data_IF_203548824231
#
_entry.id   IF_203548824231
#
_cell.length_a   1.000
_cell.length_b   1.000
_cell.length_c   1.000
_cell.angle_alpha   90.00
_cell.angle_beta   90.00
_cell.angle_gamma   90.00
#
_symmetry.space_group_name_H-M   'P 1'
#
loop_
_entity.id
_entity.type
_entity.pdbx_description
1 polymer ?
#
# COMPACT_ATOMS: atom_id res chain seq x y z
N UNK A 1 -6.34 -30.59 4.77
CA UNK A 1 -6.13 -31.37 3.27
C UNK A 1 -5.87 -32.90 3.08
N UNK A 2 -6.67 -33.35 1.97
CA UNK A 2 -6.30 -34.57 1.55
C UNK A 2 -5.10 -34.92 1.23
N UNK A 3 -4.69 -36.12 1.17
CA UNK A 3 -3.05 -36.58 0.18
C UNK A 3 -3.03 -36.00 -1.11
N UNK A 4 -4.19 -36.33 -2.08
CA UNK A 4 -4.38 -36.01 -2.95
C UNK A 4 -3.66 -34.16 -3.17
N UNK A 5 -4.32 -33.35 -2.44
CA UNK A 5 -4.13 -32.23 -2.59
C UNK A 5 -2.83 -31.20 -2.11
N UNK A 6 -1.82 -32.49 -0.90
CA UNK A 6 -0.79 -32.18 -1.23
C UNK A 6 -0.20 -32.98 -1.65
N UNK A 7 -0.14 -33.36 -2.59
CA UNK A 7 0.81 -33.98 -3.83
C UNK A 7 1.12 -32.90 -4.92
N UNK A 8 -0.55 -33.05 -5.61
CA UNK A 8 -0.70 -31.27 -5.83
C UNK A 8 -0.14 -30.27 -6.16
N UNK A 9 0.29 -29.61 -4.64
CA UNK A 9 0.69 -28.39 -4.18
C UNK A 9 2.29 -29.15 -4.57
N UNK A 10 2.77 -30.02 -3.72
CA UNK A 10 4.07 -30.26 -4.01
C UNK A 10 4.81 -30.21 -5.12
N UNK A 11 3.64 -30.71 -6.57
CA UNK A 11 4.27 -31.01 -8.04
C UNK A 11 3.84 -29.36 -8.66
N UNK A 12 3.54 -28.38 -8.01
CA UNK A 12 3.38 -27.14 -8.44
C UNK A 12 4.35 -26.59 -9.22
N UNK A 13 4.14 -26.38 -10.40
CA UNK A 13 5.68 -25.53 -11.10
C UNK A 13 5.26 -23.75 -11.21
N UNK A 14 6.14 -23.33 -10.96
CA UNK A 14 6.21 -21.95 -11.28
C UNK A 14 6.84 -21.98 -12.68
N UNK A 15 6.50 -20.64 -13.41
CA UNK A 15 6.41 -19.96 -14.73
C UNK A 15 5.86 -19.13 -15.08
N UNK A 16 6.39 -18.47 -16.53
CA UNK A 16 5.29 -17.26 -16.60
C UNK A 16 3.98 -17.91 -16.86
N UNK A 17 3.13 -19.25 -16.96
CA UNK A 17 1.91 -19.28 -17.16
C UNK A 17 1.10 -20.28 -16.25
N UNK A 18 1.87 -20.25 -15.26
CA UNK A 18 1.81 -21.23 -13.99
C UNK A 18 2.02 -20.62 -12.66
N UNK A 19 1.53 -21.22 -11.79
CA UNK A 19 -0.25 -21.11 -11.81
C UNK A 19 -1.34 -20.14 -12.50
N UNK A 20 -0.96 -18.95 -12.76
CA UNK A 20 -1.31 -18.06 -13.49
C UNK A 20 -0.06 -17.39 -14.40
N UNK A 21 -0.56 -16.22 -14.62
CA UNK A 21 0.09 -14.89 -15.49
C UNK A 21 0.93 -13.87 -14.71
N UNK A 22 0.66 -14.06 -13.24
CA UNK A 22 1.28 -13.24 -12.80
C UNK A 22 3.10 -12.48 -12.71
N UNK A 23 3.66 -13.59 -12.82
CA UNK A 23 5.17 -13.39 -13.18
C UNK A 23 5.83 -13.12 -13.73
N UNK A 24 4.82 -13.09 -15.46
CA UNK A 24 5.52 -12.94 -16.81
C UNK A 24 4.29 -11.34 -16.88
N UNK A 25 3.23 -11.17 -16.25
CA UNK A 25 2.61 -9.81 -16.01
C UNK A 25 3.90 -8.82 -15.59
N UNK A 26 4.32 -9.44 -14.23
CA UNK A 26 5.07 -8.28 -13.22
C UNK A 26 5.48 -7.74 -13.63
N UNK A 27 6.84 -9.07 -14.40
CA UNK A 27 8.24 -8.86 -14.80
C UNK A 27 8.17 -8.06 -16.55
N UNK A 28 6.90 -8.17 -16.93
CA UNK A 28 6.86 -6.96 -18.31
C UNK A 28 6.44 -5.58 -17.80
N UNK A 29 5.70 -5.54 -16.51
CA UNK A 29 6.05 -3.82 -15.79
C UNK A 29 7.17 -3.41 -15.49
N UNK A 30 7.42 -4.29 -14.26
CA UNK A 30 9.17 -4.12 -14.38
C UNK A 30 9.93 -3.29 -14.74
N UNK A 31 10.27 -4.34 -16.13
CA UNK A 31 10.86 -4.00 -17.38
C UNK A 31 10.69 -3.10 -17.75
N UNK A 32 9.18 -2.34 -18.22
CA UNK A 32 8.54 -0.93 -18.44
C UNK A 32 8.57 0.25 -17.82
N UNK A 33 9.30 -0.46 -16.08
CA UNK A 33 9.46 0.70 -15.52
C UNK A 33 10.92 1.64 -15.47
N UNK A 34 11.87 0.76 -16.49
CA UNK A 34 13.36 1.34 -16.44
C UNK A 34 14.44 1.69 -14.99
N UNK A 35 15.35 2.31 -15.59
CA UNK A 35 16.10 3.06 -14.15
C UNK A 35 15.57 4.65 -13.96
N UNK A 36 14.94 5.03 -15.07
CA UNK A 36 14.89 6.53 -15.05
C UNK A 36 13.16 6.76 -13.81
N UNK A 37 12.41 5.62 -13.82
CA UNK A 37 11.77 5.92 -13.19
C UNK A 37 10.63 6.29 -14.17
N UNK A 38 9.25 6.55 -13.44
CA UNK A 38 7.80 6.92 -14.56
C UNK A 38 6.91 8.06 -13.61
N UNK A 39 7.13 9.16 -14.18
CA UNK A 39 6.12 10.35 -14.08
C UNK A 39 4.79 10.03 -13.91
N UNK A 40 4.05 10.02 -12.51
CA UNK A 40 3.11 9.42 -11.56
C UNK A 40 1.81 11.17 -11.17
N UNK A 41 0.94 10.84 -11.37
CA UNK A 41 -0.15 11.84 -10.76
C UNK A 41 0.32 12.42 -9.32
N UNK A 42 0.58 13.48 -9.10
CA UNK A 42 0.96 14.37 -8.30
C UNK A 42 0.21 14.04 -6.69
N UNK A 43 -0.96 13.75 -6.77
CA UNK A 43 -2.35 13.26 -5.55
C UNK A 43 -2.37 11.82 -5.49
N UNK A 44 -2.24 11.26 -6.36
CA UNK A 44 -2.85 9.23 -5.61
C UNK A 44 -1.51 8.48 -6.24
N UNK A 45 -0.31 9.17 -6.75
CA UNK A 45 0.63 8.70 -7.53
C UNK A 45 0.38 7.55 -8.84
N UNK A 46 -0.67 7.55 -9.65
CA UNK A 46 -0.88 6.36 -10.09
C UNK A 46 -0.25 7.15 -12.01
N UNK A 47 -0.40 6.05 -12.47
CA UNK A 47 0.47 5.70 -13.85
C UNK A 47 -0.37 7.16 -14.87
N UNK A 48 0.20 8.21 -15.49
CA UNK A 48 -0.05 8.80 -16.13
C UNK A 48 -1.64 8.32 -17.34
N UNK A 49 -2.38 8.58 -17.25
CA UNK A 49 -3.48 8.26 -18.29
C UNK A 49 -2.72 8.12 -19.97
N UNK A 50 -1.77 8.31 -20.11
CA UNK A 50 -1.12 8.21 -21.63
C UNK A 50 -0.62 7.04 -22.02
N UNK A 51 0.05 6.67 -20.93
CA UNK A 51 0.80 4.87 -20.00
C UNK A 51 0.04 4.23 -20.19
N UNK A 52 -1.55 4.04 -20.23
CA UNK A 52 -2.06 2.97 -19.45
C UNK A 52 -2.30 1.91 -21.08
N UNK A 53 -2.65 2.25 -22.11
CA UNK A 53 -2.77 1.83 -23.22
C UNK A 53 -2.00 0.89 -23.45
N UNK A 54 -0.43 1.04 -23.31
CA UNK A 54 0.47 0.68 -23.82
C UNK A 54 0.96 -0.30 -22.63
N UNK A 55 0.56 0.16 -21.41
CA UNK A 55 0.84 -1.07 -20.23
C UNK A 55 0.09 -2.09 -20.95
N UNK A 56 -1.87 -1.74 -20.76
CA UNK A 56 -2.53 -2.61 -20.75
C UNK A 56 -2.30 -3.81 -22.11
N UNK A 57 -1.50 -3.22 -23.11
CA UNK A 57 -1.12 -4.18 -24.50
C UNK A 57 0.19 -5.19 -24.09
N UNK A 58 0.74 -4.87 -22.92
CA UNK A 58 1.99 -5.98 -22.61
C UNK A 58 1.55 -6.81 -21.78
N UNK A 59 0.41 -6.28 -21.15
CA UNK A 59 -0.47 -8.09 -20.30
C UNK A 59 -0.58 -9.12 -21.30
N UNK A 60 -1.06 -10.10 -20.75
CA UNK A 60 -1.13 -11.34 -21.27
C UNK A 60 -2.15 -11.56 -21.45
N UNK A 61 -3.52 -10.35 -20.74
CA UNK A 61 -5.01 -10.43 -21.18
C UNK A 61 -4.92 -9.11 -21.34
N UNK A 62 -4.96 -8.40 -22.29
CA UNK A 62 -4.70 -6.99 -22.73
C UNK A 62 -6.13 -6.98 -22.72
N UNK A 63 -6.79 -5.88 -21.63
CA UNK A 63 -8.76 -5.52 -22.25
C UNK A 63 -8.82 -4.37 -23.00
N UNK A 64 -10.12 -4.59 -24.07
CA UNK A 64 -10.36 -3.96 -24.82
C UNK A 64 -10.97 -2.73 -23.61
N UNK A 65 -10.87 -1.51 -23.55
CA UNK A 65 -11.47 -0.51 -22.75
C UNK A 65 -12.05 0.25 -23.55
N UNK A 66 -13.30 0.66 -24.10
CA UNK A 66 -14.30 1.36 -24.81
C UNK A 66 -14.36 2.98 -24.31
N UNK A 67 -13.87 3.11 -23.13
CA UNK A 67 -14.12 4.73 -22.42
C UNK A 67 -13.24 5.67 -23.11
N UNK A 68 -13.73 6.78 -23.62
CA UNK A 68 -13.07 7.87 -23.92
C UNK A 68 -11.91 8.28 -22.84
N UNK A 69 -11.99 8.18 -21.45
CA UNK A 69 -11.10 8.53 -20.90
C UNK A 69 -10.48 7.64 -19.73
N UNK A 70 -10.27 6.59 -19.84
CA UNK A 70 -9.95 5.56 -19.35
C UNK A 70 -9.10 6.21 -17.88
N UNK A 71 -9.26 5.48 -16.80
CA UNK A 71 -8.54 5.41 -15.57
C UNK A 71 -7.43 4.21 -15.11
N UNK A 72 -6.81 3.97 -14.02
CA UNK A 72 -5.62 3.07 -14.14
C UNK A 72 -7.03 1.75 -13.70
N UNK A 73 -7.60 2.06 -12.81
CA UNK A 73 -8.88 1.10 -12.38
C UNK A 73 -9.53 0.39 -13.20
N UNK A 74 -9.52 1.27 -14.53
CA UNK A 74 -10.53 0.89 -15.88
C UNK A 74 -9.37 -0.18 -16.90
N UNK A 75 -8.38 -0.58 -15.95
CA UNK A 75 -7.84 -1.67 -16.26
C UNK A 75 -7.22 -2.35 -15.11
N UNK A 76 -8.34 -3.15 -14.53
CA UNK A 76 -8.13 -4.07 -13.32
C UNK A 76 -6.61 -4.86 -13.28
N UNK A 77 -6.04 -5.64 -14.63
CA UNK A 77 -5.24 -6.07 -13.98
C UNK A 77 -4.19 -5.70 -13.56
N UNK A 78 -3.82 -4.31 -14.83
CA UNK A 78 -2.72 -3.65 -14.54
C UNK A 78 -2.68 -2.69 -12.68
N UNK A 79 -4.15 -2.47 -13.03
CA UNK A 79 -4.43 -2.27 -11.66
C UNK A 79 -3.77 -2.69 -9.82
N UNK A 80 -4.30 -4.22 -9.84
CA UNK A 80 -3.82 -4.88 -9.47
C UNK A 80 -2.11 -5.50 -9.23
N UNK A 81 -1.46 -5.10 -10.56
CA UNK A 81 -0.05 -5.61 -10.53
C UNK A 81 0.24 -4.05 -9.95
N UNK A 82 -0.19 -2.65 -10.72
CA UNK A 82 0.33 -1.59 -9.59
C UNK A 82 0.68 -1.54 -7.94
N UNK A 83 -0.95 -2.28 -7.25
CA UNK A 83 -0.74 -2.38 -6.16
C UNK A 83 0.24 -3.18 -5.74
N UNK A 84 0.68 -4.37 -6.42
CA UNK A 84 1.84 -5.10 -6.17
C UNK A 84 2.97 -4.63 -6.18
N UNK A 85 3.03 -3.58 -7.37
CA UNK A 85 4.39 -3.20 -7.21
C UNK A 85 4.74 -2.57 -6.15
N UNK A 86 3.94 -1.62 -5.94
CA UNK A 86 3.89 -0.36 -4.35
C UNK A 86 4.26 -1.37 -3.07
N UNK A 87 3.36 -2.50 -3.06
CA UNK A 87 2.96 -3.21 -1.82
C UNK A 87 4.24 -4.17 -1.52
N UNK A 88 4.91 -4.32 -2.82
CA UNK A 88 6.72 -5.21 -2.46
C UNK A 88 7.39 -4.68 -2.22
N UNK A 89 7.40 -3.02 -1.67
CA UNK A 89 8.53 -2.62 -1.75
C UNK A 89 9.61 -2.19 -3.03
N UNK A 90 9.13 -2.34 -4.17
CA UNK A 90 10.16 -2.75 -5.47
C UNK A 90 10.30 -1.42 -5.64
N UNK A 91 9.26 -0.50 -5.64
CA UNK A 91 9.61 1.33 -6.03
C UNK A 91 9.02 2.03 -4.60
N UNK A 92 9.74 3.30 -4.58
CA UNK A 92 9.31 4.48 -4.05
C UNK A 92 9.03 5.65 -4.91
N UNK A 93 8.23 6.46 -4.04
CA UNK A 93 8.13 7.92 -4.42
C UNK A 93 9.19 8.69 -4.60
N UNK A 94 9.48 9.66 -5.44
CA UNK A 94 10.43 10.87 -5.08
C UNK A 94 10.00 11.78 -6.13
N UNK A 95 10.17 13.37 -5.46
CA UNK A 95 10.01 14.12 -6.39
C UNK A 95 11.19 14.69 -7.09
N UNK A 96 11.14 15.02 -8.11
CA UNK A 96 12.45 15.12 -9.14
C UNK A 96 11.95 16.81 -9.34
N UNK A 97 12.56 17.36 -9.59
CA UNK A 97 12.10 19.38 -9.73
C UNK A 97 10.71 19.54 -9.52
N UNK A 98 9.72 19.31 -10.29
CA UNK A 98 8.08 19.50 -10.49
C UNK A 98 7.82 18.33 -10.27
N UNK A 99 8.03 17.24 -11.01
CA UNK A 99 7.67 15.87 -11.03
C UNK A 99 7.24 14.88 -9.98
N UNK A 100 6.18 14.34 -9.54
CA UNK A 100 6.73 13.03 -9.72
C UNK A 100 6.80 11.87 -9.53
N UNK A 101 7.56 11.48 -9.27
CA UNK A 101 7.92 9.99 -9.75
C UNK A 101 8.09 8.67 -9.13
N UNK A 102 7.70 7.72 -9.64
CA UNK A 102 7.87 6.18 -9.04
C UNK A 102 9.22 6.06 -9.54
N UNK A 103 9.95 5.51 -8.46
CA UNK A 103 11.37 5.03 -9.09
C UNK A 103 11.16 3.82 -8.58
N UNK A 104 12.66 2.68 -9.47
CA UNK A 104 12.97 1.49 -8.71
C UNK A 104 13.68 1.73 -7.94
N UNK A 105 13.28 0.78 -6.73
CA UNK A 105 14.36 0.13 -5.23
C UNK A 105 15.32 -0.56 -5.77
N UNK A 106 16.48 0.02 -6.24
CA UNK A 106 17.47 -0.92 -6.71
C UNK A 106 18.07 -2.26 -5.78
N UNK A 107 18.22 -1.80 -4.41
CA UNK A 107 18.46 -2.73 -3.94
C UNK A 107 17.53 -3.57 -3.42
N UNK A 108 16.12 -3.95 -3.56
CA UNK A 108 15.06 -4.86 -3.69
C UNK A 108 14.88 -5.40 -4.92
N UNK A 109 15.42 -4.50 -6.25
CA UNK A 109 15.08 -5.45 -7.23
C UNK A 109 16.35 -6.67 -7.43
N UNK A 110 17.43 -6.03 -6.76
CA UNK A 110 18.67 -6.99 -6.39
C UNK A 110 18.25 -8.28 -5.81
N UNK A 111 17.63 -8.18 -4.90
CA UNK A 111 16.89 -8.88 -3.55
C UNK A 111 16.29 -9.76 -4.53
N UNK A 112 15.08 -9.24 -5.23
CA UNK A 112 13.84 -9.62 -6.48
C UNK A 112 14.27 -10.58 -7.12
N UNK A 113 15.71 -10.47 -8.26
CA UNK A 113 16.28 -10.80 -8.79
C UNK A 113 17.15 -12.19 -8.94
N UNK A 114 17.83 -12.57 -7.23
CA UNK A 114 18.07 -13.39 -6.22
C UNK A 114 17.11 -14.38 -5.81
N UNK A 115 15.82 -14.27 -5.99
CA UNK A 115 14.99 -15.31 -5.55
C UNK A 115 14.60 -15.89 -6.54
N UNK A 116 14.24 -17.43 -6.99
CA UNK A 116 13.40 -18.13 -7.34
C UNK A 116 12.31 -17.92 -7.20
N UNK A 117 11.05 -18.44 -9.06
CA UNK A 117 9.89 -18.04 -9.41
C UNK A 117 9.05 -18.57 -8.31
N UNK A 118 9.03 -19.29 -6.97
CA UNK A 118 8.26 -19.66 -6.75
C UNK A 118 8.26 -18.68 -5.17
N UNK A 119 9.61 -17.95 -5.07
CA UNK A 119 9.95 -17.08 -3.85
C UNK A 119 9.33 -16.03 -4.44
N UNK A 120 9.46 -15.64 -5.87
CA UNK A 120 8.90 -13.99 -6.19
C UNK A 120 7.18 -14.14 -6.11
N UNK A 121 6.78 -15.40 -6.36
CA UNK A 121 5.49 -15.81 -6.62
C UNK A 121 4.77 -15.28 -5.07
N UNK A 122 5.22 -15.77 -4.11
CA UNK A 122 5.11 -16.02 -2.75
C UNK A 122 5.41 -14.82 -2.10
N UNK A 123 6.47 -14.49 -2.83
CA UNK A 123 6.51 -12.63 -2.30
C UNK A 123 5.56 -11.52 -2.61
N UNK A 124 5.03 -11.77 -4.14
CA UNK A 124 3.73 -10.50 -4.33
C UNK A 124 2.47 -11.05 -3.56
N UNK A 125 2.56 -12.60 -3.23
CA UNK A 125 1.77 -13.12 -2.23
C UNK A 125 1.21 -12.19 -1.04
N UNK A 126 2.28 -12.57 -0.33
CA UNK A 126 2.87 -12.01 1.13
C UNK A 126 2.48 -10.06 0.90
N UNK A 127 2.78 -9.80 0.08
CA UNK A 127 2.69 -8.53 -0.46
C UNK A 127 1.44 -7.90 -0.46
N UNK A 128 0.78 -8.51 -0.97
CA UNK A 128 -0.76 -8.46 -1.06
C UNK A 128 -1.53 -8.95 0.02
N UNK A 129 -1.19 -9.97 0.82
CA UNK A 129 -1.85 -10.16 2.33
C UNK A 129 -1.69 -9.01 3.23
N UNK A 130 -0.81 -8.83 3.47
CA UNK A 130 0.12 -7.84 4.70
C UNK A 130 -0.09 -6.39 4.54
N UNK A 131 0.14 -6.10 2.90
CA UNK A 131 -0.06 -4.84 2.17
C UNK A 131 -0.69 -4.18 1.54
N UNK A 132 -1.34 -5.45 1.08
CA UNK A 132 -2.37 -4.63 -0.30
C UNK A 132 -3.57 -3.72 0.46
N UNK A 133 -3.58 -2.51 -0.13
CA UNK A 133 -4.58 -1.53 0.69
C UNK A 133 -5.04 -0.98 -0.94
N UNK A 134 -5.98 -0.49 -0.74
CA UNK A 134 -7.33 0.37 -1.57
C UNK A 134 -6.57 1.94 -1.68
N UNK A 135 -5.75 2.25 -0.78
CA UNK A 135 -5.06 3.86 -0.60
C UNK A 135 -4.25 3.59 -1.78
N UNK A 136 -3.38 2.49 -1.89
CA UNK A 136 -1.91 2.50 -2.91
C UNK A 136 -3.02 2.81 -4.14
N UNK A 137 -4.08 2.37 -4.75
CA UNK A 137 -4.30 2.72 -5.72
C UNK A 137 -5.60 3.90 -5.99
N UNK A 138 -5.46 4.61 -5.20
CA UNK A 138 -6.00 5.41 -5.15
C UNK A 138 -7.36 5.96 -4.67
N UNK A 139 -7.64 4.74 -4.23
CA UNK A 139 -9.44 4.55 -3.71
C UNK A 139 -9.00 5.26 -2.21
N UNK A 140 -10.61 5.25 -1.85
CA UNK A 140 -10.56 5.37 0.01
C UNK A 140 -10.61 3.88 0.91
N UNK A 141 -9.80 3.41 1.68
CA UNK A 141 -10.06 2.81 2.60
C UNK A 141 -11.20 2.19 2.84
N UNK A 142 -11.62 1.46 3.27
CA UNK A 142 -13.03 0.90 3.51
C UNK A 142 -13.41 0.89 5.09
N UNK A 143 -12.81 1.77 5.97
CA UNK A 143 -13.16 1.60 7.43
C UNK A 143 -12.36 0.24 7.60
N UNK A 144 -12.36 -0.53 9.45
CA UNK A 144 -12.17 -0.91 9.85
C UNK A 144 -11.46 -2.38 9.26
N UNK A 145 -12.04 -2.81 7.98
CA UNK A 145 -10.85 -4.14 7.49
C UNK A 145 -10.04 -3.58 6.54
N UNK A 146 -8.71 -3.78 7.09
CA UNK A 146 -7.51 -2.98 6.94
C UNK A 146 -6.76 -4.19 5.94
N UNK A 147 -7.72 -5.72 5.96
CA UNK A 147 -6.74 -6.88 5.56
C UNK A 147 -7.68 -6.63 3.72
N UNK A 148 -7.20 -6.83 2.52
CA UNK A 148 -7.97 -6.72 1.12
C UNK A 148 -7.49 -7.84 0.62
N UNK A 149 -6.57 -8.78 0.81
CA UNK A 149 -7.11 -10.33 0.78
C UNK A 149 -7.92 -11.35 1.34
N UNK A 150 -7.97 -10.36 2.63
CA UNK A 150 -9.36 -10.83 3.60
C UNK A 150 -10.68 -10.71 2.28
N UNK A 151 -10.87 -9.61 2.16
CA UNK A 151 -12.19 -9.57 1.37
C UNK A 151 -12.35 -10.54 -0.04
N UNK A 152 -11.09 -10.70 -0.71
CA UNK A 152 -10.89 -11.17 -1.82
C UNK A 152 -11.43 -13.12 -1.23
N UNK A 153 -10.33 -13.48 -0.34
CA UNK A 153 -10.78 -14.75 0.24
C UNK A 153 -12.47 -14.93 0.58
N UNK A 154 -12.95 -13.84 1.21
CA UNK A 154 -14.24 -14.37 1.83
C UNK A 154 -14.88 -14.65 0.83
N UNK A 155 -15.00 -13.31 -0.67
CA UNK A 155 -15.39 -13.41 -2.29
C UNK A 155 -15.15 -15.10 -2.98
N UNK A 156 -14.26 -15.60 -2.34
CA UNK A 156 -14.14 -16.93 -2.82
C UNK A 156 -14.81 -17.88 -2.17
N UNK A 157 -14.50 -17.99 -1.17
CA UNK A 157 -14.82 -18.99 -0.24
C UNK A 157 -16.70 -18.89 -0.54
N UNK A 158 -17.31 -17.71 -0.73
CA UNK A 158 -18.80 -17.36 -0.50
C UNK A 158 -19.43 -17.72 -1.50
N UNK A 159 -18.77 -17.53 -2.24
CA UNK A 159 -19.76 -17.41 -4.28
C UNK A 159 -18.77 -18.58 -4.97
N UNK A 160 -17.67 -18.93 -5.04
CA UNK A 160 -17.14 -20.03 -5.83
C UNK A 160 -16.71 -21.51 -5.57
N UNK A 161 -17.61 -21.91 -5.01
CA UNK A 161 -17.84 -23.56 -4.41
C UNK A 161 -17.92 -23.98 -5.91
N UNK A 162 -18.81 -23.62 -6.32
CA UNK A 162 -19.54 -24.24 -7.40
C UNK A 162 -19.10 -23.23 -8.71
N UNK A 163 -18.37 -22.13 -8.84
CA UNK A 163 -18.57 -20.64 -9.77
C UNK A 163 -19.46 -20.07 -9.74
N UNK A 164 -19.57 -18.76 -9.86
CA UNK A 164 -20.04 -17.96 -10.68
C UNK A 164 -20.43 -17.65 -11.96
N UNK A 165 -21.77 -17.38 -11.78
CA UNK A 165 -22.43 -17.23 -12.99
C UNK A 165 -23.01 -16.19 -13.05
N UNK A 166 -22.85 -14.63 -13.77
CA UNK A 166 -23.28 -13.83 -13.92
C UNK A 166 -24.58 -12.99 -14.35
N UNK A 167 -24.48 -14.60 -15.39
CA UNK A 167 -25.91 -14.43 -16.39
C UNK A 167 -26.88 -15.04 -15.51
N UNK A 168 -27.15 -16.03 -14.41
CA UNK A 168 -27.66 -16.23 -13.67
C UNK A 168 -28.55 -15.85 -12.56
N UNK A 169 -27.34 -14.95 -11.99
CA UNK A 169 -27.32 -14.45 -10.81
C UNK A 169 -28.30 -12.94 -10.57
N UNK A 170 -28.72 -12.71 -9.58
CA UNK A 170 -28.98 -11.31 -9.03
C UNK A 170 -27.65 -10.72 -9.07
N UNK A 171 -26.41 -11.35 -8.97
CA UNK A 171 -24.94 -10.34 -8.82
C UNK A 171 -24.41 -9.52 -10.49
N UNK A 172 -25.25 -8.24 -10.15
CA UNK A 172 -24.96 -7.37 -11.45
C UNK A 172 -22.88 -7.09 -11.28
N UNK A 173 -22.68 -7.09 -12.43
CA UNK A 173 -21.10 -6.28 -12.54
C UNK A 173 -21.10 -5.17 -11.69
N UNK A 174 -21.90 -4.83 -11.26
CA UNK A 174 -21.42 -3.46 -10.29
C UNK A 174 -21.20 -4.14 -8.53
N UNK A 175 -21.54 -5.38 -8.32
CA UNK A 175 -21.80 -5.78 -7.31
C UNK A 175 -19.83 -6.42 -7.29
N UNK A 176 -19.30 -6.62 -7.72
CA UNK A 176 -18.05 -6.84 -8.21
C UNK A 176 -16.89 -6.34 -7.76
N UNK A 177 -17.29 -4.72 -8.38
CA UNK A 177 -16.62 -3.43 -7.94
C UNK A 177 -16.09 -2.78 -6.36
N UNK A 178 -17.43 -3.33 -5.88
CA UNK A 178 -17.40 -3.37 -4.47
C UNK A 178 -16.89 -4.56 -3.65
N UNK A 179 -17.17 -5.63 -4.13
CA UNK A 179 -16.86 -7.03 -2.89
C UNK A 179 -16.59 -8.00 -4.59
N UNK A 180 -15.19 -8.54 -4.41
CA UNK A 180 -14.02 -8.24 -3.88
C UNK A 180 -13.49 -6.76 -4.15
N UNK A 181 -13.70 -5.82 -5.28
CA UNK A 181 -13.08 -5.06 -6.17
C UNK A 181 -12.65 -5.63 -7.37
N UNK A 182 -12.55 -5.08 -8.46
CA UNK A 182 -12.31 -5.70 -9.82
C UNK A 182 -10.85 -6.00 -9.96
N UNK A 183 -9.40 -5.15 -9.02
CA UNK A 183 -8.65 -5.30 -8.90
C UNK A 183 -8.08 -6.48 -8.16
N UNK A 184 -8.45 -6.60 -6.80
CA UNK A 184 -8.76 -8.25 -6.43
C UNK A 184 -9.19 -9.24 -7.16
N UNK A 185 -10.38 -9.09 -7.92
CA UNK A 185 -10.26 -10.20 -8.66
C UNK A 185 -9.49 -10.17 -9.95
N UNK A 186 -9.11 -9.61 -10.35
CA UNK A 186 -7.96 -9.30 -11.45
C UNK A 186 -6.85 -9.84 -10.43
N UNK A 187 -6.33 -9.75 -9.51
CA UNK A 187 -5.03 -10.73 -8.62
C UNK A 187 -5.07 -12.04 -8.73
N UNK A 188 -6.74 -12.32 -8.46
CA UNK A 188 -6.84 -13.33 -8.08
C UNK A 188 -6.97 -14.53 -9.12
N UNK A 189 -7.14 -13.85 -10.66
CA UNK A 189 -6.82 -14.22 -11.59
C UNK A 189 -5.65 -14.55 -12.36
N UNK A 190 -4.65 -13.49 -12.08
CA UNK A 190 -3.02 -13.22 -12.01
C UNK A 190 -2.49 -14.64 -11.14
N UNK A 191 -2.61 -14.87 -9.69
CA UNK A 191 -2.36 -15.62 -9.39
C UNK A 191 -3.01 -17.25 -9.63
N UNK A 192 -3.33 -17.10 -9.99
CA UNK A 192 -4.32 -18.51 -11.00
C UNK A 192 -5.27 -19.26 -10.22
N UNK A 193 -5.50 -17.95 -8.72
CA UNK A 193 -6.73 -18.60 -7.99
C UNK A 193 -8.22 -18.97 -8.77
N UNK A 194 -8.42 -18.54 -9.94
CA UNK A 194 -9.69 -18.37 -10.29
C UNK A 194 -9.54 -18.18 -12.23
N UNK A 195 -10.27 -18.65 -12.90
CA UNK A 195 -10.57 -18.55 -14.44
C UNK A 195 -11.63 -17.76 -14.70
N UNK A 196 -11.63 -16.72 -15.36
CA UNK A 196 -12.18 -15.52 -15.73
C UNK A 196 -12.64 -16.04 -17.24
N UNK A 197 -14.24 -16.53 -17.51
CA UNK A 197 -14.82 -16.33 -18.81
C UNK A 197 -15.54 -15.23 -19.07
N UNK A 198 -15.08 -14.48 -20.39
CA UNK A 198 -16.05 -13.19 -20.95
C UNK A 198 -16.59 -13.41 -21.89
N UNK A 199 -17.60 -12.68 -22.32
CA UNK A 199 -18.53 -12.45 -23.48
C UNK A 199 -18.74 -11.30 -23.98
N UNK A 200 -17.75 -11.07 -25.16
CA UNK A 200 -17.58 -9.60 -26.24
C UNK A 200 -18.37 -9.32 -26.26
N UNK A 201 -19.73 -9.97 -26.23
CA UNK A 201 -21.31 -9.68 -27.07
C UNK A 201 -21.75 -8.71 -26.01
N UNK A 202 -21.55 -8.11 -25.01
CA UNK A 202 -21.56 -7.55 -23.53
C UNK A 202 -20.45 -6.50 -23.87
N UNK A 203 -21.18 -5.63 -24.67
CA UNK A 203 -20.78 -4.20 -25.22
C UNK A 203 -20.49 -3.16 -24.37
N UNK A 204 -21.15 -2.79 -23.32
CA UNK A 204 -21.50 -2.24 -22.81
C UNK A 204 -20.32 -1.91 -21.15
N UNK A 205 -19.86 -2.98 -20.93
CA UNK A 205 -19.36 -3.52 -19.91
C UNK A 205 -17.45 -3.55 -20.23
N UNK A 206 -16.48 -2.73 -19.33
CA UNK A 206 -14.98 -3.05 -20.14
C UNK A 206 -14.20 -4.25 -19.73
N UNK A 207 -15.02 -5.03 -18.44
CA UNK A 207 -14.83 -6.32 -18.18
C UNK A 207 -15.65 -6.73 -18.39
N UNK A 208 -15.92 -7.47 -19.66
CA UNK A 208 -17.30 -8.32 -19.58
C UNK A 208 -17.60 -9.82 -19.57
N UNK A 209 -17.09 -9.87 -17.98
CA UNK A 209 -17.21 -11.54 -17.19
C UNK A 209 -18.51 -11.72 -17.35
N UNK A 210 -18.37 -12.78 -17.53
CA UNK A 210 -20.04 -13.84 -17.04
C UNK A 210 -19.30 -15.13 -16.34
N UNK A 211 -18.92 -15.89 -16.24
CA UNK A 211 -18.39 -16.41 -15.29
C UNK A 211 -16.94 -16.56 -14.55
N UNK A 212 -16.80 -16.72 -13.07
CA UNK A 212 -16.06 -16.64 -12.47
C UNK A 212 -15.48 -17.99 -11.89
N UNK A 213 -14.65 -18.91 -12.11
CA UNK A 213 -14.13 -20.42 -11.64
C UNK A 213 -13.40 -20.85 -11.02
N UNK A 214 -12.89 -21.23 -9.71
CA UNK A 214 -12.15 -21.33 -8.64
C UNK A 214 -10.92 -22.21 -10.03
N UNK A 215 -10.14 -22.56 -9.53
CA UNK A 215 -8.94 -23.19 -10.15
C UNK A 215 -8.60 -24.64 -8.78
N UNK A 216 -8.25 -25.82 -9.70
CA UNK A 216 -7.34 -26.67 -8.46
C UNK A 216 -6.82 -25.97 -7.74
N UNK A 217 -5.54 -25.05 -8.08
CA UNK A 217 -4.37 -24.21 -7.38
C UNK A 217 -4.95 -23.29 -6.31
N UNK A 218 -6.15 -22.78 -6.68
CA UNK A 218 -6.53 -21.44 -5.74
C UNK A 218 -7.31 -22.54 -4.78
N UNK A 219 -7.96 -23.41 -5.08
CA UNK A 219 -8.67 -24.26 -4.11
C UNK A 219 -7.64 -24.78 -3.31
N UNK A 220 -6.84 -25.38 -3.40
CA UNK A 220 -5.77 -26.13 -2.78
C UNK A 220 -4.58 -25.18 -2.03
N UNK A 221 -4.27 -24.34 -2.69
CA UNK A 221 -3.16 -23.34 -1.90
C UNK A 221 -4.17 -22.60 -0.45
N UNK A 222 -5.64 -22.25 -0.79
CA UNK A 222 -6.16 -21.36 0.13
C UNK A 222 -6.48 -22.47 1.39
N UNK A 223 -6.67 -23.42 1.16
CA UNK A 223 -6.92 -23.98 2.22
C UNK A 223 -5.44 -24.51 3.13
N UNK A 224 -4.36 -24.02 2.55
CA UNK A 224 -3.17 -24.05 3.63
C UNK A 224 -2.92 -23.24 4.23
N UNK A 225 -3.66 -22.01 4.05
CA UNK A 225 -3.55 -20.61 4.62
C UNK A 225 -5.01 -20.67 5.36
N UNK A 226 -5.84 -22.00 5.64
CA UNK A 226 -7.24 -21.60 6.38
C UNK A 226 -6.66 -21.05 7.79
N UNK A 227 -5.68 -21.44 8.51
CA UNK A 227 -5.55 -21.18 10.05
C UNK A 227 -5.25 -20.06 10.04
N UNK A 228 -4.05 -19.54 9.21
CA UNK A 228 -3.76 -17.72 9.04
C UNK A 228 -5.16 -17.04 8.67
N UNK A 229 -6.05 -17.35 8.19
CA UNK A 229 -7.32 -17.05 7.50
C UNK A 229 -8.38 -16.54 9.04
N UNK A 230 -8.60 -17.85 9.63
CA UNK A 230 -9.33 -17.98 11.00
C UNK A 230 -9.17 -17.61 11.92
N UNK A 231 -7.47 -17.17 12.04
CA UNK A 231 -7.07 -16.38 13.64
C UNK A 231 -7.74 -14.74 12.37
N UNK A 232 -7.69 -14.32 11.74
CA UNK A 232 -8.23 -12.92 11.25
C UNK A 232 -10.04 -12.77 11.60
N UNK A 233 -10.10 -14.20 11.25
CA UNK A 233 -11.76 -13.83 11.59
C UNK A 233 -12.27 -13.94 12.86
N UNK A 234 -11.27 -14.33 14.36
CA UNK A 234 -11.57 -14.25 15.57
C UNK A 234 -11.49 -13.21 16.16
N UNK A 235 -10.67 -12.06 15.63
CA UNK A 235 -9.94 -11.03 16.38
C UNK A 235 -8.84 -11.84 17.66
N UNK A 236 -8.53 -12.92 17.50
CA UNK A 236 -7.83 -13.42 18.80
C UNK A 236 -6.63 -12.81 18.74
N UNK A 237 -6.16 -11.77 18.65
CA UNK A 237 -4.90 -11.47 18.26
C UNK A 237 -3.93 -12.01 19.83
N UNK A 238 -4.26 -12.11 21.08
CA UNK A 238 -3.68 -12.85 22.28
C UNK A 238 -3.11 -14.34 22.12
N UNK A 239 -3.67 -15.29 20.52
CA UNK A 239 -2.95 -16.60 20.68
C UNK A 239 -1.39 -16.23 20.81
N UNK A 240 -0.49 -16.81 21.94
CA UNK A 240 0.76 -16.85 22.29
C UNK A 240 0.71 -18.24 20.83
N UNK A 241 2.10 -18.13 19.75
CA UNK A 241 2.26 -18.89 19.08
C UNK A 241 1.37 -19.01 17.58
N UNK A 242 1.42 -18.26 17.03
CA UNK A 242 0.65 -18.04 15.77
C UNK A 242 1.97 -18.89 14.75
N UNK A 243 1.68 -19.68 14.19
CA UNK A 243 2.63 -20.05 13.21
C UNK A 243 2.80 -19.31 12.05
N UNK A 244 4.30 -19.09 11.93
CA UNK A 244 4.44 -17.91 11.09
C UNK A 244 3.84 -18.01 9.59
N UNK A 245 3.75 -16.93 9.10
CA UNK A 245 2.79 -17.12 7.75
C UNK A 245 3.34 -18.05 6.72
N UNK A 246 2.06 -18.71 6.12
CA UNK A 246 2.93 -19.36 4.77
C UNK A 246 3.27 -20.77 5.84
N UNK A 247 3.61 -20.97 6.88
CA UNK A 247 4.41 -22.63 7.30
C UNK A 247 3.95 -23.55 6.50
N UNK A 248 2.19 -23.69 6.89
CA UNK A 248 1.89 -24.82 6.38
C UNK A 248 2.35 -25.30 4.55
N UNK A 249 1.97 -24.09 3.86
CA UNK A 249 2.34 -23.92 2.70
C UNK A 249 3.97 -23.80 1.89
N UNK A 250 4.54 -23.84 2.75
CA UNK A 250 6.10 -23.69 2.68
C UNK A 250 6.74 -25.19 2.78
N UNK A 251 5.71 -25.96 3.70
CA UNK A 251 6.34 -27.02 4.23
C UNK A 251 5.93 -28.41 2.74
N UNK A 252 5.16 -27.87 1.90
CA UNK A 252 4.96 -28.30 0.91
C UNK A 252 5.23 -28.44 0.00
N UNK A 253 5.87 -26.86 -0.53
CA UNK A 253 5.99 -25.97 -1.36
C UNK A 253 7.77 -25.58 -1.22
N UNK A 254 8.45 -26.86 -1.38
CA UNK A 254 10.05 -26.75 -0.78
C UNK A 254 11.10 -25.64 -1.63
N UNK A 255 10.54 -25.37 -2.88
CA UNK A 255 11.18 -24.26 -3.22
C UNK A 255 11.20 -23.04 -2.88
N UNK A 256 10.16 -22.74 -1.68
CA UNK A 256 10.17 -21.68 -1.42
C UNK A 256 10.85 -21.24 -0.21
N UNK A 257 11.78 -21.04 0.01
CA UNK A 257 13.08 -20.93 1.24
C UNK A 257 12.45 -19.07 1.75
N UNK A 258 12.48 -18.11 0.83
CA UNK A 258 13.06 -16.38 1.06
C UNK A 258 11.72 -15.84 0.54
N UNK A 259 11.54 -15.10 1.16
CA UNK A 259 10.67 -13.87 0.66
C UNK A 259 11.36 -12.83 0.21
N UNK A 260 11.04 -11.74 -0.08
CA UNK A 260 11.41 -10.50 -0.56
C UNK A 260 10.98 -9.71 0.91
N UNK A 261 11.91 -9.23 1.36
CA UNK A 261 12.12 -8.24 2.45
C UNK A 261 12.98 -7.01 2.08
N UNK A 262 11.94 -6.20 1.80
CA UNK A 262 12.63 -4.87 1.49
C UNK A 262 12.48 -4.13 2.77
N UNK A 263 14.68 -4.28 2.87
CA UNK A 263 14.86 -3.16 4.49
C UNK A 263 14.17 -1.69 3.54
N UNK A 264 13.30 -1.22 4.68
CA UNK A 264 12.96 0.02 4.64
C UNK A 264 14.44 1.08 4.38
N UNK A 265 13.90 1.47 2.92
CA UNK A 265 14.85 2.27 2.65
C UNK A 265 15.01 3.62 3.83
N UNK A 266 14.85 3.68 4.96
CA UNK A 266 14.75 4.04 5.73
C UNK A 266 16.76 3.90 6.57
N UNK A 267 17.90 4.10 5.51
CA UNK A 267 18.63 4.53 5.97
C UNK A 267 18.50 5.94 6.52
N UNK A 268 18.45 6.01 8.33
CA UNK A 268 18.56 7.09 8.68
C UNK A 268 19.35 8.16 8.33
N UNK A 269 18.43 9.08 7.58
CA UNK A 269 18.78 10.46 6.60
C UNK A 269 19.44 11.27 7.55
N UNK A 270 21.03 11.84 8.37
CA UNK A 270 21.27 12.66 8.38
C UNK A 270 21.01 13.67 8.37
N UNK A 271 20.20 15.02 8.71
CA UNK A 271 20.65 16.33 7.99
C UNK A 271 19.81 17.40 8.59
N UNK A 272 19.45 18.20 8.06
CA UNK A 272 18.57 19.04 8.81
C UNK A 272 17.18 19.35 7.35
N UNK A 273 15.80 18.96 7.99
CA UNK A 273 14.79 19.48 6.58
C UNK A 273 14.19 20.72 7.15
N UNK A 274 13.79 21.19 6.33
CA UNK A 274 13.42 22.87 6.63
C UNK A 274 11.36 22.18 5.94
N UNK A 275 11.16 22.41 7.11
CA UNK A 275 9.48 22.08 7.01
C UNK A 275 8.78 23.60 6.81
N UNK A 276 7.79 23.73 5.87
CA UNK A 276 6.13 24.95 5.78
C UNK A 276 5.39 23.63 6.92
N UNK A 277 5.06 24.91 7.86
CA UNK A 277 3.95 24.14 8.72
C UNK A 277 2.82 25.16 8.46
N UNK A 278 1.81 24.67 8.32
CA UNK A 278 0.60 25.43 8.33
C UNK A 278 -0.48 25.72 8.87
N UNK A 279 -0.77 26.51 9.21
CA UNK A 279 -2.59 26.53 9.91
C UNK A 279 -3.71 27.45 9.59
N UNK A 280 -4.86 27.20 8.90
CA UNK A 280 -5.17 28.55 8.24
C UNK A 280 -4.92 28.97 7.44
N UNK A 281 -4.98 30.35 7.68
CA UNK A 281 -4.06 31.16 7.06
C UNK A 281 -2.40 32.03 7.44
N UNK A 282 -1.90 31.14 8.51
CA UNK A 282 -0.60 30.93 9.27
C UNK A 282 0.28 29.65 9.03
N UNK A 283 1.34 30.54 8.73
CA UNK A 283 2.41 29.32 8.72
C UNK A 283 4.14 29.92 9.27
N UNK A 284 4.61 28.57 9.45
CA UNK A 284 6.02 29.02 10.08
C UNK A 284 6.80 28.29 9.03
N UNK A 285 8.33 28.34 9.05
CA UNK A 285 9.43 27.40 8.14
C UNK A 285 9.80 26.66 9.38
N UNK A 286 9.97 25.78 9.63
CA UNK A 286 11.20 25.04 10.49
C UNK A 286 12.23 24.42 10.32
N UNK A 287 13.15 24.66 10.25
CA UNK A 287 14.70 23.81 10.74
C UNK A 287 14.88 23.02 11.51
N UNK A 288 14.37 21.72 11.41
CA UNK A 288 14.62 21.15 12.14
C UNK A 288 15.77 19.76 11.84
N UNK A 289 16.27 19.51 12.62
CA UNK A 289 17.31 18.30 12.75
C UNK A 289 16.84 16.84 12.65
N UNK A 290 17.33 16.14 12.02
CA UNK A 290 17.13 14.76 12.02
C UNK A 290 16.74 14.05 13.08
N UNK A 291 17.53 14.33 13.47
CA UNK A 291 17.80 13.53 15.42
C UNK A 291 16.93 13.45 16.30
N UNK A 292 16.24 14.60 16.33
CA UNK A 292 14.98 15.02 17.11
C UNK A 292 13.87 13.80 16.70
N UNK A 293 12.83 13.30 18.02
CA UNK A 293 12.34 12.57 18.23
C UNK A 293 10.61 13.54 17.57
N UNK A 294 9.57 12.28 17.05
CA UNK A 294 8.23 12.77 16.70
C UNK A 294 7.71 13.97 18.14
N UNK A 295 8.20 13.83 18.75
CA UNK A 295 7.63 14.35 20.37
C UNK A 295 8.11 15.99 20.49
N UNK A 296 9.69 15.92 19.86
CA UNK A 296 10.68 17.21 20.42
C UNK A 296 10.17 18.27 18.81
N UNK A 297 9.63 17.48 17.51
CA UNK A 297 8.96 18.16 16.44
C UNK A 297 7.58 18.19 16.88
N UNK A 298 6.88 17.92 17.32
CA UNK A 298 5.19 18.43 18.15
C UNK A 298 5.40 19.21 18.48
N UNK A 299 6.18 19.29 19.79
CA UNK A 299 6.37 20.87 20.68
C UNK A 299 7.14 22.26 20.34
N UNK A 300 8.06 21.58 18.89
CA UNK A 300 8.66 22.95 18.17
C UNK A 300 7.71 23.50 17.61
N UNK A 301 6.97 22.51 17.00
CA UNK A 301 5.25 22.98 15.84
C UNK A 301 4.76 23.96 16.88
N UNK A 302 3.92 23.09 18.19
CA UNK A 302 3.13 24.27 19.10
C UNK A 302 3.81 24.82 19.24
N UNK A 303 4.98 25.08 20.01
CA UNK A 303 6.04 26.42 20.36
C UNK A 303 5.36 27.52 19.17
N UNK A 304 5.96 26.84 18.21
CA UNK A 304 6.11 27.91 16.98
C UNK A 304 4.65 28.88 16.72
N UNK A 305 3.52 28.02 17.00
CA UNK A 305 2.05 28.91 16.54
C UNK A 305 1.95 29.00 18.17
N UNK A 306 1.98 29.50 19.43
CA UNK A 306 1.90 29.78 20.70
C UNK A 306 0.89 29.18 21.13
N UNK A 307 0.74 27.52 20.42
CA UNK A 307 -0.04 26.32 21.54
C UNK A 307 0.40 26.09 22.61
N UNK A 308 -0.43 25.74 23.73
CA UNK A 308 -0.04 25.22 24.55
C UNK A 308 -0.03 23.20 24.04
N UNK A 309 0.62 22.23 25.05
CA UNK A 309 1.34 21.19 24.87
C UNK A 309 0.27 20.22 25.87
N UNK A 310 -1.05 20.57 26.45
CA UNK A 310 -1.61 19.38 26.83
C UNK A 310 -2.70 18.19 26.57
N UNK A 311 -2.81 19.10 25.28
CA UNK A 311 -3.45 17.58 24.87
C UNK A 311 -2.55 16.66 23.71
N UNK A 312 -3.59 15.65 23.68
CA UNK A 312 -2.90 14.27 23.11
C UNK A 312 -3.13 14.96 21.25
N UNK A 313 -2.08 13.92 20.42
CA UNK A 313 -1.53 14.03 19.40
C UNK A 313 -0.66 12.74 18.39
N UNK A 314 -1.22 13.09 17.19
CA UNK A 314 -0.30 12.02 15.98
C UNK A 314 -0.31 12.84 15.02
N UNK A 315 0.81 11.96 14.36
CA UNK A 315 1.18 12.29 12.80
C UNK A 315 0.57 11.13 11.92
N UNK A 316 0.27 11.80 11.15
CA UNK A 316 -0.43 10.97 9.50
C UNK A 316 0.33 11.34 8.84
N UNK A 317 0.78 10.43 8.18
CA UNK A 317 1.87 10.63 6.65
C UNK A 317 1.42 9.37 6.08
N UNK A 318 1.85 9.56 4.65
CA UNK A 318 2.24 8.09 3.72
C UNK A 318 3.27 7.68 3.66
N UNK A 319 3.21 6.18 4.16
CA UNK A 319 4.18 5.53 4.39
C UNK A 319 5.34 4.71 2.98
N UNK A 320 6.82 4.59 2.75
CA UNK A 320 7.23 4.01 1.41
C UNK A 320 6.02 3.17 0.27
N UNK A 321 4.85 2.38 1.06
CA UNK A 321 3.83 1.64 0.48
C UNK A 321 3.07 2.76 -0.22
N UNK A 322 3.10 3.97 0.38
CA UNK A 322 1.58 4.67 -0.12
C UNK A 322 0.30 3.98 1.31
N UNK A 323 0.63 3.57 2.10
CA UNK A 323 -0.29 3.81 2.80
C UNK A 323 0.06 4.53 3.94
N UNK A 324 -2.03 5.06 4.55
CA UNK A 324 -1.60 5.96 5.49
C UNK A 324 -1.61 5.45 7.27
N UNK A 325 -0.22 5.80 7.36
CA UNK A 325 0.23 5.57 8.98
C UNK A 325 -0.02 6.62 10.05
N UNK A 326 -0.36 5.86 10.96
CA UNK A 326 -0.82 6.68 11.98
C UNK A 326 0.35 6.88 13.27
N UNK A 327 1.20 7.38 13.30
CA UNK A 327 2.05 7.59 15.07
C UNK A 327 1.59 8.20 16.13
N UNK A 328 1.20 8.12 17.15
CA UNK A 328 0.54 8.45 18.24
C UNK A 328 1.46 8.87 19.47
N UNK A 329 0.52 9.89 20.19
CA UNK A 329 1.33 10.22 21.53
C UNK A 329 1.50 8.75 22.34
N UNK A 330 2.34 8.49 23.17
CA UNK A 330 2.96 7.71 23.98
C UNK A 330 1.51 7.35 24.96
N UNK A 331 0.91 8.03 25.32
CA UNK A 331 -0.07 7.88 25.96
C UNK A 331 -1.95 7.53 25.59
N UNK A 332 -1.40 7.65 23.94
CA UNK A 332 -2.31 6.74 22.96
C UNK A 332 -2.74 5.61 23.19
N UNK A 333 -3.68 4.82 23.23
CA UNK A 333 -3.84 3.25 23.34
C UNK A 333 -3.75 3.04 21.68
N UNK A 334 -2.37 2.65 21.63
CA UNK A 334 -1.79 2.10 20.32
C UNK A 334 -1.35 0.73 20.31
N UNK A 335 -1.97 -0.66 20.35
CA UNK A 335 -1.46 -1.66 20.53
C UNK A 335 -1.03 -2.47 19.85
N UNK A 336 -0.60 -1.67 18.79
CA UNK A 336 0.52 -2.43 17.95
C UNK A 336 1.14 -1.26 16.98
N UNK A 337 1.21 -0.03 17.39
CA UNK A 337 2.11 1.12 16.78
C UNK A 337 3.47 1.79 17.49
N UNK A 338 4.04 2.28 16.32
CA UNK A 338 5.10 3.29 16.94
C UNK A 338 4.64 4.39 17.39
N UNK A 339 5.10 4.98 18.57
CA UNK A 339 5.18 5.84 19.50
C UNK A 339 5.82 7.55 18.84
N UNK A 340 5.33 8.59 19.27
CA UNK A 340 5.98 9.82 19.08
C UNK A 340 7.40 10.13 19.03
N UNK A 341 7.66 9.54 20.96
CA UNK A 341 8.69 9.12 21.29
C UNK A 341 9.93 8.17 21.07
N UNK A 342 9.41 7.51 19.85
CA UNK A 342 10.37 6.20 19.62
C UNK A 342 10.69 6.29 18.30
N UNK A 343 10.54 7.28 17.37
CA UNK A 343 11.04 7.34 16.27
C UNK A 343 11.71 8.92 16.28
N UNK A 344 12.51 8.75 15.34
CA UNK A 344 13.60 10.47 14.86
C UNK A 344 12.85 10.83 13.60
N UNK A 345 12.55 11.92 13.12
CA UNK A 345 12.46 12.75 11.75
C UNK A 345 13.11 12.35 10.64
N UNK A 346 14.54 12.10 10.80
CA UNK A 346 14.98 10.75 10.10
C UNK A 346 14.94 9.79 9.48
N UNK A 347 14.14 9.03 10.59
CA UNK A 347 13.26 7.46 10.09
C UNK A 347 12.31 7.69 9.12
N UNK A 348 11.71 8.76 9.39
CA UNK A 348 10.33 8.86 8.42
C UNK A 348 10.91 9.02 6.74
N UNK A 349 9.95 8.60 6.11
CA UNK A 349 10.59 8.14 4.55
C UNK A 349 9.87 9.62 3.71
N UNK A 350 10.60 10.58 4.15
CA UNK A 350 10.63 12.00 4.01
C UNK A 350 11.25 11.94 2.46
N UNK A 351 10.47 12.98 2.00
CA UNK A 351 10.82 13.55 0.61
C UNK A 351 10.53 15.18 0.02
N UNK A 352 11.34 15.73 -0.33
CA UNK A 352 10.85 16.98 -1.06
C UNK A 352 9.21 16.92 -1.08
N UNK A 353 8.61 17.86 -1.10
CA UNK A 353 7.53 18.08 -1.49
C UNK A 353 6.62 17.09 -0.95
N UNK A 354 6.82 15.95 0.24
CA UNK A 354 5.96 15.25 0.75
C UNK A 354 5.25 16.39 1.75
N UNK A 355 3.51 16.01 2.08
CA UNK A 355 2.88 16.49 2.73
C UNK A 355 2.49 15.12 3.54
N UNK A 356 2.08 15.54 4.98
CA UNK A 356 1.61 14.64 6.22
C UNK A 356 0.80 15.53 7.00
N UNK A 357 0.23 15.40 8.24
CA UNK A 357 -0.54 15.81 9.10
C UNK A 357 -0.16 15.84 10.49
N UNK A 358 0.10 16.95 10.63
CA UNK A 358 0.27 16.77 12.72
C UNK A 358 -1.46 17.36 13.53
N UNK A 359 -1.68 16.25 14.05
CA UNK A 359 -2.99 16.32 14.29
C UNK A 359 -3.33 16.44 16.27
N UNK A 360 -3.26 17.61 16.38
CA UNK A 360 -3.55 18.25 17.52
C UNK A 360 -4.76 17.92 18.45
N UNK A 361 -5.19 17.94 19.38
CA UNK A 361 -5.90 17.78 20.11
C UNK A 361 -7.37 17.15 19.36
N UNK A 362 -7.77 15.99 19.54
CA UNK A 362 -8.75 15.09 18.82
C UNK A 362 -10.32 16.15 19.09
N UNK A 363 -10.20 16.83 20.40
CA UNK A 363 -11.58 17.59 20.18
C UNK A 363 -11.90 19.04 19.59
N UNK A 364 -10.88 19.26 19.50
CA UNK A 364 -11.36 20.56 18.58
C UNK A 364 -10.05 20.73 16.94
N UNK A 365 -9.59 19.31 17.07
CA UNK A 365 -9.07 18.74 15.40
C UNK A 365 -8.33 19.60 14.91
N UNK A 366 -7.43 20.11 15.81
CA UNK A 366 -6.10 20.81 14.84
C UNK A 366 -5.37 20.26 14.20
N UNK A 367 -5.10 20.73 12.92
CA UNK A 367 -4.63 19.60 11.68
C UNK A 367 -3.95 20.38 11.10
N UNK A 368 -2.37 21.02 11.61
CA UNK A 368 -1.11 21.48 11.25
C UNK A 368 -0.88 20.76 9.49
N UNK A 369 -0.68 21.05 8.67
CA UNK A 369 -0.05 20.40 7.24
C UNK A 369 1.56 20.99 7.05
N UNK A 370 2.27 19.99 7.24
CA UNK A 370 3.38 20.06 6.92
C UNK A 370 3.67 19.30 5.21
N UNK A 371 4.33 20.55 5.31
CA UNK A 371 5.56 19.97 4.07
C UNK A 371 7.02 20.33 4.01
N UNK A 372 7.47 19.27 3.50
CA UNK A 372 9.32 18.92 3.26
C UNK A 372 9.69 20.05 1.98
N UNK A 373 9.94 21.03 2.60
CA UNK A 373 10.59 21.82 1.46
C UNK A 373 11.90 21.62 1.20
N UNK A 374 12.97 21.26 1.69
CA UNK A 374 14.14 20.98 1.43
C UNK A 374 14.88 20.10 2.34
N UNK A 375 15.95 18.97 2.41
CA UNK A 375 16.96 18.64 3.41
C UNK A 375 17.92 19.10 2.83
N UNK A 376 18.97 19.25 3.60
CA UNK A 376 20.34 19.28 4.03
C UNK A 376 21.35 18.31 4.25
N UNK A 377 21.90 17.21 3.78
CA UNK A 377 22.77 16.57 4.50
C UNK A 377 23.79 17.16 5.07
N UNK A 378 23.76 16.58 6.72
CA UNK A 378 25.00 17.45 7.26
C UNK A 378 24.78 17.07 8.89
N UNK A 379 25.63 17.05 9.35
CA UNK A 379 26.09 16.10 10.99
C UNK A 379 24.97 17.04 11.53
N UNK A 380 24.11 16.28 12.07
CA UNK A 380 22.86 17.34 12.96
C UNK A 380 22.37 16.98 14.23
N UNK A 381 23.29 16.11 14.91
CA UNK A 381 23.78 15.79 16.10
C UNK A 381 23.73 16.81 17.37
N UNK A 382 24.30 18.55 16.72
CA UNK A 382 24.35 19.19 17.58
C UNK A 382 23.18 20.80 16.84
N UNK A 383 22.29 20.48 15.88
CA UNK A 383 21.73 21.49 15.47
C UNK A 383 20.18 21.29 16.74
N UNK A 384 19.76 22.76 16.74
CA UNK A 384 18.66 22.52 17.32
C UNK A 384 16.85 22.93 16.38
N UNK A 385 15.89 22.74 16.67
CA UNK A 385 14.71 23.47 15.80
C UNK A 385 14.77 24.65 15.99
N UNK A 386 14.31 25.64 14.60
CA UNK A 386 14.48 27.05 14.70
C UNK A 386 13.33 27.42 13.57
N UNK A 387 12.93 28.31 13.98
CA UNK A 387 11.61 29.13 13.07
C UNK A 387 12.62 30.02 12.25
N UNK A 388 12.86 29.72 10.84
CA UNK A 388 13.82 30.73 9.88
C UNK A 388 12.72 31.31 8.98
N UNK A 389 11.26 31.14 9.08
CA UNK A 389 10.20 32.08 8.44
C UNK A 389 8.78 31.94 8.87
N UNK A 390 8.20 33.59 8.96
CA UNK A 390 6.48 32.93 9.53
C UNK A 390 6.05 34.05 8.81
N UNK A 391 4.81 34.00 8.70
CA UNK A 391 4.10 34.72 8.06
C UNK A 391 2.50 34.31 8.85
N UNK A 392 1.51 35.44 8.52
CA UNK A 392 0.45 35.15 9.27
C UNK A 392 0.12 34.64 11.02
N UNK A 393 -1.02 35.10 11.98
CA UNK A 393 -1.39 35.38 12.88
C UNK A 393 -1.56 33.73 12.73
N UNK A 394 -1.59 32.93 14.01
CA UNK A 394 -2.14 31.82 14.26
C UNK A 394 -3.12 31.91 14.86
N UNK A 395 -4.70 31.17 14.63
CA UNK A 395 -5.78 30.78 15.46
C UNK A 395 -5.66 31.10 16.90
N UNK A 396 -6.50 31.65 17.31
CA UNK A 396 -6.43 31.13 18.79
C UNK A 396 -6.69 30.01 19.37
N UNK A 397 -6.07 29.51 20.18
CA UNK A 397 -6.00 27.67 20.14
C UNK A 397 -7.40 27.50 21.09
N UNK A 398 -7.63 28.56 22.51
CA UNK A 398 -9.09 28.11 23.06
C UNK A 398 -9.97 29.59 22.65
N UNK A 399 -11.18 29.78 22.18
CA UNK A 399 -12.12 30.82 22.16
C UNK A 399 -12.47 31.38 23.77
N UNK A 400 -11.65 32.80 23.82
CA UNK A 400 -12.46 33.08 25.34
C UNK A 400 -13.99 33.34 25.29
N UNK A 401 -14.65 32.20 25.88
CA UNK A 401 -15.98 32.54 26.38
C UNK A 401 -16.84 33.76 26.80
N UNK A 402 -16.60 34.95 26.25
CA UNK A 402 -17.42 35.67 26.64
C UNK A 402 -18.85 35.48 27.77
N UNK A 403 -18.33 35.10 29.15
CA UNK A 403 -19.58 35.07 29.79
C UNK A 403 -20.53 36.29 30.52
#
# INVERSE_FOLDING_TARGET
MTSNEIQFIKNQIFNDNEPGTLLKDFSSLLDFMGTTGITVSKKNHLFAIKLLPSLNQMMTIPLEIKLKRPQQKSFPHLNGLYLLLRASGLTYIVLEKKDVKLMINTTALEQWHALNLSEQYFSLFYAWWHRGSDEIIGERGRGFSENYFYEGYYFFQKNLKQGLNLRSHQHSFDSLRYRPGLHNLALMELFGFVRIELDSSLSKENWPIVKIKPTKWGNALLKCFAKEIAYFDNFDFDTPGAEPWGSEASAYITTWINNLEPKGTAEVIDGEFIFKVSLGSAYRKLAIPSTISLDELASSILSAFDFDSEHLYQFIYKNNYGITEHIAHPYLDNEYGLYTSDITVGELPLYEGMEFIFHFDFGDDWRFLLVVESFKATDSSRLKPKIIEQDGKPPEQYLEWDF
#
